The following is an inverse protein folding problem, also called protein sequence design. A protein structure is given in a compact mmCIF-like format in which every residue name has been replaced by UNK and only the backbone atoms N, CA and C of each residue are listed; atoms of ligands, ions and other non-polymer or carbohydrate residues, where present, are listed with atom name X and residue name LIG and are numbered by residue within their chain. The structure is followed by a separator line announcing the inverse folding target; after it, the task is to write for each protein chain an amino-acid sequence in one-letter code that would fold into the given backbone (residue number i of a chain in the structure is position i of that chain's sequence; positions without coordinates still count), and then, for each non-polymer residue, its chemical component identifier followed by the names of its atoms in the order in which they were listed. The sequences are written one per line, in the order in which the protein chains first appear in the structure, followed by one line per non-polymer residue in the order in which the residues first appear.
data_IF_835879980321
#
_entry.id   IF_835879980321
#
_cell.length_a   1.000
_cell.length_b   1.000
_cell.length_c   1.000
_cell.angle_alpha   90.00
_cell.angle_beta   90.00
_cell.angle_gamma   90.00
#
_symmetry.space_group_name_H-M   'P 1'
#
loop_
_entity.id
_entity.type
_entity.pdbx_description
1 polymer ?
#
# COMPACT_ATOMS: atom_id res chain seq x y z
N UNK A 1 1.45 -14.77 2.61
CA UNK A 1 1.63 -13.35 2.44
C UNK A 1 2.05 -12.35 3.26
N UNK A 2 3.76 -11.67 2.40
CA UNK A 2 4.51 -10.69 3.32
C UNK A 2 3.41 -10.27 4.20
N UNK A 3 3.88 -10.00 5.23
CA UNK A 3 3.39 -9.21 6.41
C UNK A 3 3.89 -7.86 6.92
N UNK A 4 3.20 -7.32 6.35
CA UNK A 4 3.35 -5.90 6.50
C UNK A 4 3.65 -5.38 7.86
N UNK A 5 3.40 -6.47 8.92
CA UNK A 5 3.45 -5.91 10.25
C UNK A 5 4.84 -6.47 10.67
N UNK A 6 5.04 -7.47 10.08
CA UNK A 6 6.91 -7.88 10.26
C UNK A 6 7.60 -6.95 9.55
N UNK A 7 7.60 -6.36 8.18
CA UNK A 7 8.42 -5.67 7.84
C UNK A 7 8.37 -4.28 7.98
N UNK A 8 7.39 -3.84 8.62
CA UNK A 8 7.39 -2.16 9.04
C UNK A 8 8.65 -2.49 10.63
N UNK A 9 8.56 -3.18 11.26
CA UNK A 9 9.80 -3.41 12.52
C UNK A 9 11.24 -3.37 11.93
N UNK A 10 11.28 -3.54 10.45
CA UNK A 10 12.89 -3.42 10.15
C UNK A 10 13.19 -2.51 9.17
N UNK A 11 13.67 -1.02 9.17
CA UNK A 11 14.04 -0.39 8.19
C UNK A 11 14.49 -1.12 6.82
N UNK A 12 15.33 -2.26 6.90
CA UNK A 12 15.93 -3.26 6.20
C UNK A 12 15.14 -3.73 5.58
N UNK A 13 14.78 -4.53 6.09
CA UNK A 13 13.23 -5.55 5.66
C UNK A 13 12.31 -4.43 4.76
N UNK A 14 12.01 -3.63 5.56
CA UNK A 14 10.98 -2.73 4.42
C UNK A 14 11.77 -2.17 3.45
N UNK A 15 12.93 -1.74 2.94
CA UNK A 15 13.67 -1.32 2.02
C UNK A 15 13.89 -2.40 1.04
N UNK A 16 14.63 -3.58 1.65
CA UNK A 16 14.39 -4.58 0.60
C UNK A 16 13.37 -5.08 0.00
N UNK A 17 12.17 -5.14 0.85
CA UNK A 17 10.36 -5.58 -0.41
C UNK A 17 10.08 -4.07 -1.31
N UNK A 18 10.14 -3.17 -0.80
CA UNK A 18 9.66 -1.73 -1.26
C UNK A 18 10.34 -0.82 -1.97
N UNK A 19 11.91 -1.16 -1.89
CA UNK A 19 12.39 0.01 -2.41
C UNK A 19 13.05 1.65 -1.27
N UNK A 20 12.27 1.30 -0.50
CA UNK A 20 12.18 2.35 0.23
C UNK A 20 12.23 2.41 1.92
N UNK A 21 13.31 3.42 2.03
CA UNK A 21 12.96 3.42 4.10
C UNK A 21 11.95 3.83 4.48
N UNK A 22 11.96 3.44 5.83
CA UNK A 22 10.64 3.22 6.66
C UNK A 22 10.08 4.56 6.76
N UNK A 23 10.18 6.14 7.06
CA UNK A 23 9.72 7.44 7.11
C UNK A 23 9.21 7.80 5.74
N UNK A 24 10.12 7.14 3.77
CA UNK A 24 9.66 7.49 3.14
C UNK A 24 8.26 6.74 2.91
N UNK A 25 8.32 5.19 3.43
CA UNK A 25 7.07 4.71 2.78
C UNK A 25 6.17 5.11 3.60
N UNK A 26 5.95 5.73 4.77
CA UNK A 26 4.98 5.82 5.78
C UNK A 26 4.08 7.12 5.16
N UNK A 27 5.15 8.60 4.97
CA UNK A 27 5.24 9.50 4.21
C UNK A 27 4.29 9.62 2.97
N UNK A 28 5.07 9.08 1.84
CA UNK A 28 4.25 8.34 1.17
C UNK A 28 2.87 7.40 0.92
N UNK A 29 2.63 6.31 1.92
CA UNK A 29 1.17 6.29 2.42
C UNK A 29 0.80 7.04 3.27
N UNK A 30 0.42 7.84 3.53
CA UNK A 30 -0.20 9.01 4.14
C UNK A 30 -0.77 9.63 2.82
N UNK A 31 -0.14 10.12 1.88
CA UNK A 31 -0.54 10.97 0.88
C UNK A 31 -0.66 10.11 -0.33
N UNK A 32 -0.62 9.13 -0.57
CA UNK A 32 -1.41 7.99 -1.12
C UNK A 32 -2.64 7.44 -0.89
N UNK A 33 -3.23 7.13 0.36
CA UNK A 33 -4.40 7.16 1.08
C UNK A 33 -5.11 8.25 1.01
N UNK A 34 -4.76 9.37 0.53
CA UNK A 34 -5.83 10.61 0.15
C UNK A 34 -6.07 10.83 -0.48
N UNK A 35 -4.76 10.18 -2.11
CA UNK A 35 -5.47 10.47 -3.24
C UNK A 35 -6.33 8.97 -3.53
N UNK A 36 -6.17 8.10 -3.40
CA UNK A 36 -7.08 6.73 -3.50
C UNK A 36 -8.49 7.14 -2.72
N UNK A 37 -8.64 8.36 -1.72
CA UNK A 37 -10.13 8.05 -1.33
C UNK A 37 -10.65 9.80 -2.37
N UNK A 38 -9.91 10.60 -2.54
CA UNK A 38 -10.64 11.44 -3.64
C UNK A 38 -11.17 10.61 -4.96
N UNK A 39 -9.95 9.97 -5.51
CA UNK A 39 -10.02 9.62 -6.88
C UNK A 39 -11.31 8.40 -6.88
N UNK A 40 -11.24 7.49 -5.53
CA UNK A 40 -12.55 6.71 -5.72
C UNK A 40 -14.06 7.71 -5.54
N UNK A 41 -13.99 8.68 -4.52
CA UNK A 41 -14.99 9.73 -4.45
C UNK A 41 -15.81 10.42 -5.56
N UNK A 42 -14.51 10.45 -6.45
CA UNK A 42 -15.15 10.94 -8.03
C UNK A 42 -15.61 9.93 -9.10
N UNK A 43 -14.87 8.75 -9.10
CA UNK A 43 -14.67 7.26 -10.03
C UNK A 43 -16.18 6.63 -8.99
N UNK A 44 -17.00 6.66 -8.18
CA UNK A 44 -17.26 5.28 -7.88
C UNK A 44 -18.36 6.21 -6.80
N UNK A 45 -19.86 6.35 -7.57
CA UNK A 45 -21.31 6.76 -6.89
C UNK A 45 -21.55 5.97 -5.91
N UNK A 46 -20.88 4.74 -5.73
CA UNK A 46 -21.19 3.48 -4.31
C UNK A 46 -20.88 3.68 -3.16
N UNK A 47 -21.65 3.23 -2.04
CA UNK A 47 -21.09 3.64 -0.97
C UNK A 47 -20.19 2.54 -0.32
N UNK A 48 -19.05 3.05 0.15
CA UNK A 48 -17.80 2.10 -0.02
C UNK A 48 -18.04 0.89 0.97
N UNK A 49 -19.19 0.67 1.46
CA UNK A 49 -19.31 -0.59 2.39
C UNK A 49 -20.05 -1.57 1.10
N UNK A 50 -20.56 -1.71 0.31
CA UNK A 50 -21.27 -2.80 -0.77
C UNK A 50 -20.32 -3.08 -1.16
N UNK A 51 -20.63 -4.43 -1.01
CA UNK A 51 -18.98 -5.59 -1.25
C UNK A 51 -18.23 -6.56 -0.73
N UNK A 52 -17.21 -7.75 -0.72
CA UNK A 52 -17.21 -8.45 -0.53
C UNK A 52 -16.23 -7.72 0.50
N UNK A 53 -15.69 -8.14 1.25
CA UNK A 53 -14.33 -7.11 2.18
C UNK A 53 -13.45 -7.52 1.40
N UNK A 54 -12.52 -6.33 1.55
CA UNK A 54 -10.81 -6.43 0.86
C UNK A 54 -10.02 -6.85 1.34
N UNK A 55 -9.36 -7.61 0.81
CA UNK A 55 -8.05 -8.65 1.45
C UNK A 55 -7.03 -7.35 1.92
N UNK A 56 -6.99 -6.15 0.72
CA UNK A 56 -6.14 -5.45 1.45
C UNK A 56 -6.96 -3.80 1.91
N UNK A 57 -6.94 -3.64 3.51
CA UNK A 57 -7.76 -2.68 4.21
C UNK A 57 -7.08 -1.54 4.45
N UNK A 58 -5.99 -1.26 4.51
CA UNK A 58 -5.50 0.12 4.62
C UNK A 58 -4.47 0.49 3.61
N UNK A 59 -4.21 1.90 3.84
CA UNK A 59 -3.74 2.40 2.24
C UNK A 59 -2.01 1.93 2.68
N UNK A 60 -1.62 1.31 3.68
CA UNK A 60 -0.57 1.13 3.55
C UNK A 60 0.32 -0.10 3.11
N UNK A 61 -1.25 -1.68 3.07
CA UNK A 61 -1.35 -2.51 2.92
C UNK A 61 -1.70 -2.78 1.25
N UNK A 62 -1.82 -1.54 1.14
CA UNK A 62 -2.58 -1.68 -0.70
C UNK A 62 -1.02 -0.92 -1.40
N UNK A 63 -0.37 0.13 -0.63
CA UNK A 63 0.80 0.51 -1.39
C UNK A 63 2.07 -0.64 -1.65
N UNK A 64 2.02 -1.23 0.11
CA UNK A 64 3.09 -1.95 -0.02
C UNK A 64 3.23 -3.57 -1.09
N UNK A 65 1.79 -3.40 -1.53
CA UNK A 65 1.68 -4.46 -2.57
C UNK A 65 2.01 -4.30 -3.95
N UNK A 66 1.89 -2.73 -4.16
CA UNK A 66 1.66 -2.62 -5.12
C UNK A 66 3.60 -2.30 -5.30
N UNK A 67 4.72 -1.82 -4.33
CA UNK A 67 5.54 -1.79 -4.30
C UNK A 67 6.53 -2.69 -4.11
N UNK A 68 6.20 -4.18 -3.66
CA UNK A 68 6.38 -5.23 -3.10
C UNK A 68 6.76 -6.15 -4.56
N UNK A 69 5.69 -5.92 -5.74
CA UNK A 69 4.78 -6.58 -6.85
C UNK A 69 6.14 -6.18 -7.65
N UNK A 70 6.45 -4.34 -7.70
CA UNK A 70 7.15 -3.83 -8.67
C UNK A 70 8.35 -4.42 -8.20
N UNK A 71 9.06 -4.85 -7.03
CA UNK A 71 10.49 -4.72 -6.28
C UNK A 71 10.93 -6.50 -6.93
N UNK A 72 9.77 -7.12 -6.74
CA UNK A 72 9.98 -8.61 -7.43
C UNK A 72 9.85 -8.95 -8.72
N UNK A 73 9.50 -8.26 -9.33
CA UNK A 73 9.60 -7.97 -11.26
C UNK A 73 10.07 -6.78 -11.70
N UNK A 74 11.41 -6.61 -11.50
CA UNK A 74 12.27 -5.64 -12.55
C UNK A 74 11.92 -5.31 -13.60
N UNK A 75 11.48 -6.63 -14.53
CA UNK A 75 11.69 -6.94 -15.42
C UNK A 75 10.49 -7.16 -16.37
N UNK A 76 9.54 -6.68 -16.12
CA UNK A 76 8.34 -7.21 -17.22
C UNK A 76 8.27 -5.99 -17.80
#
# INVERSE_FOLDING_TARGET
MINLKRARKSNRLLKALTGLKREEFFSLAVVFGKNIEEVFKETRKVALKLGRPFVLKTAEEKLFFILFYNEVLPNL
#
